data_IF_259702337532
#
_entry.id   IF_259702337532
#
_cell.length_a   1.000
_cell.length_b   1.000
_cell.length_c   1.000
_cell.angle_alpha   90.00
_cell.angle_beta   90.00
_cell.angle_gamma   90.00
#
_symmetry.space_group_name_H-M   'P 1'
#
loop_
_entity.id
_entity.type
_entity.pdbx_description
1 polymer ?
#
# COMPACT_ATOMS: atom_id res chain seq x y z
N UNK A 1 -78.01 7.25 53.88
CA UNK A 1 -76.65 6.38 54.01
C UNK A 1 -75.62 6.53 53.14
N UNK A 2 -74.87 7.63 53.39
CA UNK A 2 -73.72 8.23 52.61
C UNK A 2 -72.74 7.80 52.84
N UNK A 3 -71.90 7.03 52.30
CA UNK A 3 -70.43 6.68 52.11
C UNK A 3 -69.41 7.33 51.36
N UNK A 4 -69.05 8.49 52.39
CA UNK A 4 -67.83 9.34 51.40
C UNK A 4 -66.71 8.63 51.61
N UNK A 5 -66.52 8.07 50.04
CA UNK A 5 -64.69 7.34 50.16
C UNK A 5 -63.99 8.70 49.78
N UNK A 6 -63.19 9.20 50.88
CA UNK A 6 -61.92 9.45 50.75
C UNK A 6 -60.96 9.40 50.05
N UNK A 7 -60.57 9.55 48.72
CA UNK A 7 -59.34 9.16 48.38
C UNK A 7 -58.42 9.84 49.36
N UNK A 8 -56.97 9.24 49.70
CA UNK A 8 -55.90 10.34 49.87
C UNK A 8 -55.05 10.76 48.85
N UNK A 9 -55.13 12.36 48.69
CA UNK A 9 -54.37 12.74 47.54
C UNK A 9 -52.97 12.82 48.21
N UNK A 10 -52.00 11.70 47.60
CA UNK A 10 -50.59 11.35 47.44
C UNK A 10 -50.40 12.75 47.19
N UNK A 11 -50.13 13.63 47.92
CA UNK A 11 -49.07 15.33 47.47
C UNK A 11 -47.94 14.94 46.74
N UNK A 12 -47.68 14.73 45.54
CA UNK A 12 -46.39 14.65 44.79
C UNK A 12 -45.54 15.94 45.06
N UNK A 13 -44.91 15.31 46.46
CA UNK A 13 -43.42 16.47 45.86
C UNK A 13 -42.90 16.84 45.18
N UNK A 14 -42.81 18.29 44.92
CA UNK A 14 -42.15 18.84 43.59
C UNK A 14 -40.78 18.73 43.64
N UNK A 15 -40.14 18.18 44.77
CA UNK A 15 -39.02 18.24 45.49
C UNK A 15 -38.29 16.65 45.30
N UNK A 16 -39.50 15.50 45.24
CA UNK A 16 -38.98 13.90 44.17
C UNK A 16 -39.15 14.12 42.81
N UNK A 17 -39.40 14.78 42.19
CA UNK A 17 -39.51 15.32 40.80
C UNK A 17 -38.21 16.25 40.43
N UNK A 18 -37.45 16.41 41.25
CA UNK A 18 -36.18 17.25 41.13
C UNK A 18 -34.69 16.32 41.24
N UNK A 19 -35.08 15.20 41.84
CA UNK A 19 -34.31 14.54 42.70
C UNK A 19 -33.96 13.68 41.20
N UNK A 20 -34.99 13.14 40.81
CA UNK A 20 -35.33 12.22 39.35
C UNK A 20 -34.15 12.85 38.28
N UNK A 21 -34.45 13.87 38.15
CA UNK A 21 -33.79 14.55 36.81
C UNK A 21 -31.86 14.87 36.95
N UNK A 22 -31.18 14.50 38.22
CA UNK A 22 -29.91 14.32 38.46
C UNK A 22 -29.18 13.53 38.51
N UNK A 23 -29.59 12.50 37.76
CA UNK A 23 -28.78 11.05 37.88
C UNK A 23 -28.53 10.57 36.44
N UNK A 24 -27.97 11.15 35.15
CA UNK A 24 -27.58 11.10 34.49
C UNK A 24 -25.98 11.57 34.21
N UNK A 25 -24.75 10.25 34.67
CA UNK A 25 -23.30 10.67 34.70
C UNK A 25 -23.28 11.44 33.14
N UNK A 26 -23.17 12.42 33.09
CA UNK A 26 -22.40 13.16 31.54
C UNK A 26 -21.12 12.55 31.52
N UNK A 27 -20.85 11.25 31.17
CA UNK A 27 -19.54 10.99 29.91
C UNK A 27 -19.16 11.84 29.31
N UNK A 28 -18.50 12.80 29.71
CA UNK A 28 -17.74 13.77 29.63
C UNK A 28 -16.76 13.03 28.65
N UNK A 29 -17.02 13.08 27.21
CA UNK A 29 -16.33 12.06 26.20
C UNK A 29 -15.08 12.54 26.19
N UNK A 30 -14.48 11.49 26.53
CA UNK A 30 -13.04 11.69 26.41
C UNK A 30 -12.41 12.16 25.24
N UNK A 31 -13.04 11.80 23.99
CA UNK A 31 -13.13 12.56 22.72
C UNK A 31 -12.97 14.33 22.77
N UNK A 32 -13.54 14.68 23.52
CA UNK A 32 -13.59 16.22 23.65
C UNK A 32 -12.58 16.71 24.65
N UNK A 33 -11.87 16.14 25.01
CA UNK A 33 -10.70 16.22 26.33
C UNK A 33 -9.25 16.27 25.34
N UNK A 34 -9.36 15.54 24.49
CA UNK A 34 -8.69 14.97 23.71
C UNK A 34 -8.13 15.21 22.18
N UNK A 35 -9.25 16.09 21.59
CA UNK A 35 -9.71 16.50 19.94
C UNK A 35 -8.64 17.05 19.08
N UNK A 36 -8.09 17.86 19.97
CA UNK A 36 -6.61 18.47 19.41
C UNK A 36 -5.59 17.20 19.18
N UNK A 37 -5.42 16.31 19.91
CA UNK A 37 -4.72 15.66 19.72
C UNK A 37 -5.33 14.56 18.49
N UNK A 38 -6.14 14.18 18.90
CA UNK A 38 -6.42 13.44 18.04
C UNK A 38 -6.73 13.64 16.61
N UNK A 39 -7.02 15.20 15.99
CA UNK A 39 -7.15 15.82 14.59
C UNK A 39 -5.28 15.53 14.79
N UNK A 40 -4.37 16.19 15.50
CA UNK A 40 -3.23 16.22 14.51
C UNK A 40 -2.50 14.71 14.15
N UNK A 41 -3.38 14.04 15.45
CA UNK A 41 -3.29 12.33 14.94
C UNK A 41 -3.79 11.74 13.74
N UNK A 42 -5.25 12.20 13.46
CA UNK A 42 -6.03 11.52 11.97
C UNK A 42 -4.82 12.58 10.90
N UNK A 43 -4.43 13.82 10.97
CA UNK A 43 -4.24 14.42 10.06
C UNK A 43 -2.44 13.88 9.31
N UNK A 44 -1.83 13.28 10.46
CA UNK A 44 -0.77 12.33 10.17
C UNK A 44 -1.12 10.90 9.70
N UNK A 45 -2.27 9.86 10.28
CA UNK A 45 -2.27 8.88 9.94
C UNK A 45 -3.58 8.50 9.01
N UNK A 46 -3.72 9.94 8.25
CA UNK A 46 -4.81 9.36 6.95
C UNK A 46 -4.16 9.08 5.81
N UNK A 47 -3.40 10.27 5.83
CA UNK A 47 -2.54 10.05 4.19
C UNK A 47 -1.25 9.15 4.21
N UNK A 48 -0.89 8.65 5.60
CA UNK A 48 0.14 7.46 5.57
C UNK A 48 -0.73 6.30 5.69
N UNK A 49 -2.37 6.24 5.99
CA UNK A 49 -3.01 5.03 5.55
C UNK A 49 -3.57 5.04 4.34
N UNK A 50 -3.57 6.29 3.67
CA UNK A 50 -3.93 6.17 2.01
C UNK A 50 -2.60 5.78 1.14
N UNK A 51 -1.61 6.11 1.38
CA UNK A 51 -0.60 5.94 0.90
C UNK A 51 -0.31 4.53 0.99
N UNK A 52 -0.11 3.93 1.93
CA UNK A 52 0.15 2.52 2.52
C UNK A 52 -1.21 1.67 1.60
N UNK A 53 -1.97 1.97 1.54
CA UNK A 53 -2.96 1.24 0.77
C UNK A 53 -2.89 1.49 -0.48
N UNK A 54 -2.78 2.69 -1.46
CA UNK A 54 -2.40 2.94 -2.70
C UNK A 54 -1.16 2.07 -3.36
N UNK A 55 -0.18 1.57 -2.12
CA UNK A 55 0.97 1.29 -2.98
C UNK A 55 0.54 -0.18 -2.72
N UNK A 56 -0.28 -0.43 -1.54
CA UNK A 56 -0.74 -1.99 -1.37
C UNK A 56 -1.22 -2.32 -2.90
N UNK A 57 -2.43 -1.93 -3.79
CA UNK A 57 -2.76 -2.01 -4.62
C UNK A 57 -2.13 -1.75 -6.03
N UNK A 58 -1.19 -0.89 -5.98
CA UNK A 58 -0.19 -0.68 -6.85
C UNK A 58 0.29 -1.52 -6.92
N UNK A 59 1.15 -2.70 -6.31
CA UNK A 59 1.97 -3.72 -5.97
C UNK A 59 0.81 -4.91 -5.94
N UNK A 60 -0.18 -4.91 -6.36
CA UNK A 60 -0.98 -6.29 -6.69
C UNK A 60 -1.86 -6.44 -7.51
N UNK A 61 -1.66 -5.29 -8.58
CA UNK A 61 -2.79 -5.37 -9.50
C UNK A 61 -1.17 -5.44 -10.55
N UNK A 62 -1.44 -6.31 -11.55
CA UNK A 62 -0.25 -6.69 -12.95
C UNK A 62 -0.92 -6.17 -13.89
N UNK A 63 -0.40 -4.64 -14.50
CA UNK A 63 -1.33 -4.28 -15.64
C UNK A 63 -0.58 -5.28 -16.52
N UNK A 64 0.06 -5.45 -17.01
CA UNK A 64 0.77 -6.12 -18.25
C UNK A 64 2.09 -7.24 -17.71
N UNK A 65 2.15 -8.80 -18.47
CA UNK A 65 2.96 -9.52 -17.96
C UNK A 65 3.49 -10.60 -19.28
N UNK A 66 4.38 -10.87 -19.78
CA UNK A 66 4.78 -11.26 -20.92
C UNK A 66 6.35 -11.65 -20.55
N UNK A 67 6.91 -12.08 -21.48
CA UNK A 67 8.72 -12.75 -22.10
C UNK A 67 9.39 -11.67 -22.49
N UNK A 68 10.43 -11.30 -22.65
CA UNK A 68 11.59 -10.77 -23.22
C UNK A 68 12.05 -11.30 -23.34
N UNK A 69 13.24 -11.22 -24.60
CA UNK A 69 14.19 -11.97 -25.15
C UNK A 69 15.35 -10.75 -25.46
N UNK A 70 16.59 -11.39 -24.82
CA UNK A 70 17.80 -10.45 -25.79
C UNK A 70 19.34 -10.63 -24.51
N UNK A 71 20.11 -10.04 -25.19
CA UNK A 71 21.42 -10.01 -24.23
C UNK A 71 21.54 -8.98 -23.16
N UNK A 72 21.72 -9.64 -21.67
CA UNK A 72 21.96 -8.73 -20.18
C UNK A 72 23.06 -7.79 -20.75
N UNK A 73 22.83 -6.66 -20.69
CA UNK A 73 23.97 -5.13 -21.05
C UNK A 73 24.28 -4.12 -19.98
N UNK A 74 23.64 -4.55 -19.06
CA UNK A 74 23.74 -4.00 -17.73
C UNK A 74 23.02 -4.56 -16.86
N UNK A 75 23.70 -4.83 -15.52
CA UNK A 75 23.09 -5.20 -14.25
C UNK A 75 23.58 -4.28 -13.04
N UNK A 76 22.99 -3.79 -12.63
CA UNK A 76 23.45 -3.17 -11.24
C UNK A 76 22.70 -3.56 -9.94
N UNK A 77 22.85 -3.23 -8.70
CA UNK A 77 22.43 -2.69 -7.74
C UNK A 77 22.20 -1.54 -7.40
N UNK A 78 20.95 -0.43 -7.36
CA UNK A 78 20.99 0.52 -7.08
C UNK A 78 20.11 1.40 -6.07
N UNK A 79 20.33 2.59 -5.37
CA UNK A 79 19.64 3.06 -4.55
C UNK A 79 20.64 3.49 -3.44
N UNK A 80 19.87 4.23 -2.43
CA UNK A 80 20.38 4.96 -1.18
C UNK A 80 20.01 4.35 -0.34
N UNK A 81 18.65 4.58 0.40
CA UNK A 81 17.72 4.04 1.12
C UNK A 81 17.25 2.67 0.70
N UNK A 82 16.57 2.72 -0.66
CA UNK A 82 15.96 1.26 -1.08
C UNK A 82 17.03 0.77 -2.36
N UNK A 83 17.57 -0.42 -1.79
CA UNK A 83 18.24 -0.82 -2.69
C UNK A 83 17.40 -1.96 -3.80
N UNK A 84 17.36 -1.63 -4.92
CA UNK A 84 16.74 -2.21 -5.89
C UNK A 84 18.02 -2.46 -7.13
N UNK A 85 18.30 -3.71 -7.99
CA UNK A 85 18.85 -4.95 -8.95
C UNK A 85 17.79 -3.77 -10.25
N UNK A 86 18.72 -3.24 -10.62
CA UNK A 86 18.57 -2.49 -12.41
C UNK A 86 19.32 -3.15 -13.40
N UNK A 87 18.49 -3.11 -14.49
CA UNK A 87 19.46 -3.97 -15.32
C UNK A 87 18.55 -3.27 -16.84
N UNK A 88 19.50 -4.03 -18.00
CA UNK A 88 18.87 -3.68 -19.44
C UNK A 88 19.42 -4.76 -20.07
N UNK A 89 18.47 -5.11 -21.01
CA UNK A 89 19.11 -5.75 -22.37
C UNK A 89 18.42 -5.09 -23.59
N UNK A 90 19.53 -6.32 -24.22
CA UNK A 90 19.36 -5.68 -25.58
C UNK A 90 18.15 -6.24 -26.44
N UNK A 91 17.16 -6.13 -27.10
CA UNK A 91 16.37 -7.32 -27.62
C UNK A 91 16.92 -7.51 -29.18
N UNK A 92 17.14 -8.66 -29.36
CA UNK A 92 17.31 -9.06 -30.70
C UNK A 92 16.24 -8.23 -31.93
N UNK A 93 16.98 -7.57 -32.25
CA UNK A 93 16.21 -6.97 -33.81
C UNK A 93 16.76 -7.85 -34.98
N UNK A 94 15.93 -7.20 -35.71
CA UNK A 94 16.27 -7.52 -37.02
C UNK A 94 17.66 -6.43 -37.97
N UNK A 95 17.95 -7.23 -38.77
CA UNK A 95 19.29 -6.61 -39.56
C UNK A 95 18.99 -5.17 -40.07
N UNK A 96 19.53 -4.20 -39.51
CA UNK A 96 19.39 -2.81 -39.80
C UNK A 96 18.34 -1.86 -38.97
N UNK A 97 17.70 -2.37 -37.86
CA UNK A 97 17.04 -1.72 -37.16
C UNK A 97 18.22 -1.47 -35.79
N UNK A 98 17.97 -0.03 -35.17
CA UNK A 98 18.30 0.20 -33.99
C UNK A 98 18.14 -0.91 -32.90
N UNK A 99 19.51 -1.21 -31.92
CA UNK A 99 19.48 -2.02 -30.80
C UNK A 99 18.26 -1.21 -30.28
N UNK A 100 16.84 -1.52 -29.59
CA UNK A 100 16.00 -1.55 -28.46
C UNK A 100 16.28 -2.10 -27.41
N UNK A 101 16.47 -1.35 -26.45
CA UNK A 101 16.87 -1.83 -24.96
C UNK A 101 15.70 -1.71 -24.33
N UNK A 102 15.59 -2.76 -23.44
CA UNK A 102 14.24 -2.93 -22.41
C UNK A 102 15.33 -2.65 -20.93
N UNK A 103 14.57 -1.96 -20.42
CA UNK A 103 14.53 -1.34 -18.93
C UNK A 103 14.17 -2.21 -18.04
N UNK A 104 14.63 -2.40 -17.00
CA UNK A 104 13.61 -4.10 -15.80
C UNK A 104 14.33 -3.50 -14.30
N UNK A 105 13.38 -3.99 -13.60
CA UNK A 105 14.00 -3.78 -11.99
C UNK A 105 13.52 -5.38 -11.21
N UNK A 106 14.40 -5.61 -10.55
CA UNK A 106 14.04 -7.27 -9.87
C UNK A 106 14.64 -6.97 -8.90
N UNK A 107 13.85 -7.53 -7.98
CA UNK A 107 13.11 -7.03 -6.28
C UNK A 107 13.60 -8.48 -5.63
N UNK A 108 14.41 -9.14 -5.95
CA UNK A 108 14.27 -10.92 -5.40
C UNK A 108 15.88 -11.22 -5.79
N UNK A 109 16.33 -11.41 -4.78
CA UNK A 109 18.20 -11.42 -4.57
C UNK A 109 18.13 -12.78 -5.21
N UNK A 110 17.92 -14.27 -5.11
CA UNK A 110 17.46 -15.10 -5.86
C UNK A 110 17.59 -14.69 -7.62
N UNK A 111 17.04 -14.09 -7.71
CA UNK A 111 16.87 -13.83 -9.46
C UNK A 111 17.75 -13.11 -9.62
N UNK A 112 18.05 -12.13 -9.18
CA UNK A 112 19.21 -11.01 -9.14
C UNK A 112 20.61 -11.82 -9.57
N UNK A 113 20.54 -12.39 -8.46
CA UNK A 113 21.67 -13.87 -8.74
C UNK A 113 21.44 -14.35 -10.13
N UNK A 114 20.77 -15.01 -10.40
CA UNK A 114 20.45 -16.31 -11.68
C UNK A 114 21.00 -14.39 -12.46
N UNK A 115 20.21 -14.17 -13.11
CA UNK A 115 20.79 -12.62 -13.82
C UNK A 115 22.39 -12.32 -13.98
N UNK A 116 22.64 -12.28 -12.47
CA UNK A 116 24.08 -11.97 -12.78
C UNK A 116 25.35 -12.90 -13.58
N UNK A 117 24.86 -14.42 -13.01
CA UNK A 117 25.39 -15.37 -13.54
C UNK A 117 25.29 -15.61 -15.60
N UNK A 118 23.87 -15.41 -15.68
CA UNK A 118 23.28 -15.12 -16.92
C UNK A 118 24.18 -13.97 -17.70
N UNK A 119 24.87 -12.89 -16.87
CA UNK A 119 25.47 -11.59 -18.12
C UNK A 119 26.24 -12.37 -19.32
N UNK A 120 26.09 -11.54 -21.03
CA UNK A 120 26.69 -12.08 -21.79
C UNK A 120 25.69 -13.17 -22.51
N UNK A 121 25.04 -13.67 -21.60
CA UNK A 121 24.07 -14.42 -22.19
C UNK A 121 22.68 -14.20 -22.88
N UNK A 122 22.21 -15.17 -23.93
CA UNK A 122 21.00 -14.66 -24.45
C UNK A 122 20.12 -15.25 -23.67
N UNK A 123 19.20 -14.48 -22.89
CA UNK A 123 18.33 -14.91 -21.94
C UNK A 123 16.46 -14.25 -22.20
N UNK A 124 15.55 -15.69 -21.90
CA UNK A 124 14.29 -14.53 -21.66
C UNK A 124 14.12 -14.53 -19.89
N UNK A 125 13.64 -13.24 -20.18
CA UNK A 125 13.23 -12.33 -18.82
C UNK A 125 11.58 -12.69 -18.74
N UNK A 126 11.27 -13.19 -17.99
CA UNK A 126 9.65 -13.10 -17.42
C UNK A 126 9.22 -12.09 -16.20
N UNK A 127 8.64 -10.83 -16.81
CA UNK A 127 8.04 -10.04 -16.05
C UNK A 127 6.89 -9.69 -16.00
N UNK A 128 6.86 -8.42 -14.55
CA UNK A 128 5.22 -8.15 -14.60
C UNK A 128 5.45 -6.57 -14.80
N UNK A 129 4.53 -5.78 -15.05
CA UNK A 129 4.13 -4.63 -15.14
C UNK A 129 3.01 -3.79 -13.80
N UNK A 130 3.83 -3.00 -13.11
CA UNK A 130 2.81 -2.17 -12.19
C UNK A 130 3.22 -0.85 -12.62
N UNK A 131 1.82 -0.31 -12.79
CA UNK A 131 1.34 1.32 -13.19
C UNK A 131 1.21 1.79 -11.91
N UNK A 132 1.77 3.10 -11.18
CA UNK A 132 1.45 4.00 -10.63
C UNK A 132 2.32 3.81 -9.13
N UNK A 133 3.63 3.14 -9.14
CA UNK A 133 4.17 2.75 -7.91
C UNK A 133 4.22 4.39 -7.62
N UNK A 134 4.28 4.84 -5.85
CA UNK A 134 4.35 6.35 -5.93
C UNK A 134 6.12 6.95 -5.52
N UNK A 135 6.77 5.39 -5.10
CA UNK A 135 8.27 5.96 -5.20
C UNK A 135 9.06 4.99 -5.64
N UNK A 136 10.21 5.70 -5.97
CA UNK A 136 11.69 4.49 -6.77
C UNK A 136 12.10 3.59 -5.80
N UNK A 137 11.26 3.42 -4.65
CA UNK A 137 11.78 2.15 -3.70
C UNK A 137 11.32 0.75 -4.17
N UNK A 138 10.39 0.64 -5.10
CA UNK A 138 10.28 -0.43 -5.52
C UNK A 138 10.72 -0.75 -6.93
N UNK A 139 11.32 0.10 -6.90
CA UNK A 139 12.12 0.35 -8.60
C UNK A 139 12.25 1.64 -9.46
N UNK A 140 13.81 1.38 -9.91
CA UNK A 140 13.16 2.50 -10.85
C UNK A 140 12.15 2.34 -12.42
N UNK A 141 12.28 1.31 -12.67
CA UNK A 141 11.08 1.03 -13.78
C UNK A 141 9.76 0.04 -13.57
N UNK A 142 8.81 0.31 -14.22
CA UNK A 142 7.36 -0.30 -13.83
C UNK A 142 7.77 -1.85 -13.88
N UNK A 143 8.89 -1.96 -14.32
CA UNK A 143 9.04 -3.87 -15.00
C UNK A 143 9.78 -4.53 -14.04
N UNK A 144 8.78 -5.58 -13.64
CA UNK A 144 9.46 -6.11 -12.48
C UNK A 144 9.78 -7.80 -13.41
N UNK A 145 11.11 -8.18 -13.20
CA UNK A 145 11.72 -9.72 -13.49
C UNK A 145 11.68 -10.10 -12.84
N UNK A 146 10.63 -11.55 -12.48
CA UNK A 146 10.57 -12.51 -11.60
C UNK A 146 10.81 -14.12 -12.01
N UNK A 147 11.37 -13.64 -13.15
CA UNK A 147 11.87 -15.07 -13.92
C UNK A 147 13.01 -15.07 -15.02
N UNK A 148 14.10 -15.81 -15.09
CA UNK A 148 15.10 -15.75 -16.40
C UNK A 148 15.54 -17.15 -16.62
N UNK A 149 15.52 -17.30 -18.10
CA UNK A 149 15.76 -18.71 -18.48
C UNK A 149 16.91 -18.25 -19.24
N UNK A 150 18.06 -18.77 -19.38
CA UNK A 150 19.01 -19.30 -20.70
C UNK A 150 18.97 -19.67 -21.51
N UNK A 151 18.71 -19.12 -22.98
CA UNK A 151 17.97 -19.41 -24.19
C UNK A 151 19.06 -20.59 -24.94
N UNK A 152 20.11 -20.12 -24.47
CA UNK A 152 21.35 -20.58 -25.67
C UNK A 152 22.88 -19.53 -25.67
N UNK A 153 23.71 -19.91 -26.39
CA UNK A 153 24.77 -19.11 -26.63
C UNK A 153 24.47 -18.17 -27.68
#
# INVERSE_FOLDING_TARGET
MSQDDQYPERGYNTEDVAAMNDTAPQKRSFVRRHWGKLLIAAVLAVPALGFTLWTMIALAYTYSSGDRTGYIQKFSEKGWLCKTYEGEIAMVNLPGQIANTFQFTVRDDSIASLINKAQGKRVALTYEQHKGLPTSCFGETDYFVNGVRVIGP
#
